data_IF_597922640778
#
_entry.id   IF_597922640778
#
_cell.length_a   1.000
_cell.length_b   1.000
_cell.length_c   1.000
_cell.angle_alpha   90.00
_cell.angle_beta   90.00
_cell.angle_gamma   90.00
#
_symmetry.space_group_name_H-M   'P 1'
#
loop_
_entity.id
_entity.type
_entity.pdbx_description
1 polymer ?
#
# COMPACT_ATOMS: atom_id res chain seq x y z
N UNK A 1 14.23 -27.63 4.29
CA UNK A 1 15.08 -26.58 3.64
C UNK A 1 16.05 -25.63 4.52
N UNK A 2 17.21 -25.61 4.75
CA UNK A 2 18.28 -25.01 5.23
C UNK A 2 17.48 -23.94 5.40
N UNK A 3 17.55 -23.25 7.23
CA UNK A 3 17.27 -22.31 7.50
C UNK A 3 17.89 -20.93 6.95
N UNK A 4 18.92 -21.03 7.24
CA UNK A 4 19.91 -20.40 6.42
C UNK A 4 19.23 -19.78 5.03
N UNK A 5 19.39 -20.31 4.09
CA UNK A 5 18.53 -20.10 2.57
C UNK A 5 16.92 -19.50 2.70
N UNK A 6 16.18 -19.85 3.57
CA UNK A 6 14.73 -19.31 3.85
C UNK A 6 14.86 -17.87 4.70
N UNK A 7 16.11 -18.08 6.03
CA UNK A 7 16.04 -16.58 6.26
C UNK A 7 16.55 -15.38 5.14
N UNK A 8 17.39 -15.63 4.43
CA UNK A 8 17.87 -14.40 3.49
C UNK A 8 17.23 -14.55 2.35
N UNK A 9 16.28 -15.58 1.74
CA UNK A 9 15.05 -14.90 1.02
C UNK A 9 13.83 -14.38 1.30
N UNK A 10 13.76 -14.43 3.15
CA UNK A 10 13.14 -13.39 3.21
C UNK A 10 13.37 -11.96 3.49
N UNK A 11 14.85 -12.12 3.83
CA UNK A 11 15.50 -10.64 4.11
C UNK A 11 15.39 -9.76 2.76
N UNK A 12 15.59 -10.34 1.62
CA UNK A 12 15.74 -9.98 0.20
C UNK A 12 14.20 -9.67 -0.12
N UNK A 13 13.21 -10.35 0.04
CA UNK A 13 12.17 -10.40 -0.56
C UNK A 13 11.26 -8.93 0.34
N UNK A 14 11.64 -8.66 2.05
CA UNK A 14 11.47 -7.30 2.62
C UNK A 14 12.22 -5.86 2.03
N UNK A 15 13.05 -6.32 1.58
CA UNK A 15 13.92 -5.39 0.85
C UNK A 15 13.89 -4.71 -0.05
N UNK A 16 13.19 -5.79 -1.23
CA UNK A 16 12.46 -5.49 -2.68
C UNK A 16 11.56 -4.76 -1.95
N UNK A 17 10.63 -5.43 -1.21
CA UNK A 17 9.12 -5.06 -0.94
C UNK A 17 9.18 -3.46 -0.25
N UNK A 18 9.33 -2.95 0.67
CA UNK A 18 10.06 -1.90 1.42
C UNK A 18 10.45 -0.59 0.35
N UNK A 19 11.90 -0.86 -0.85
CA UNK A 19 12.76 -0.47 -2.13
C UNK A 19 11.26 0.39 -2.79
N UNK A 20 10.71 -1.40 -3.35
CA UNK A 20 9.12 -0.96 -4.29
C UNK A 20 8.74 0.37 -4.07
N UNK A 21 7.78 0.06 -2.66
CA UNK A 21 7.26 1.02 -1.78
C UNK A 21 8.14 2.50 -1.93
N UNK A 22 8.79 2.86 -1.58
CA UNK A 22 9.81 3.97 -1.09
C UNK A 22 9.82 4.49 -2.47
N UNK A 23 10.45 4.01 -3.80
CA UNK A 23 10.83 4.04 -4.85
C UNK A 23 9.22 5.14 -5.64
N UNK A 24 8.05 3.49 -5.11
CA UNK A 24 6.34 4.15 -5.63
C UNK A 24 5.89 5.59 -4.97
N UNK A 25 6.30 6.16 -3.81
CA UNK A 25 5.98 6.84 -2.90
C UNK A 25 6.95 7.99 -3.72
N UNK A 26 8.05 8.01 -4.17
CA UNK A 26 8.89 8.88 -4.68
C UNK A 26 8.67 9.40 -6.16
N UNK A 27 8.35 8.58 -6.89
CA UNK A 27 7.72 9.09 -7.69
C UNK A 27 5.97 9.27 -8.23
N UNK A 28 5.61 9.02 -7.08
CA UNK A 28 3.99 9.52 -6.49
C UNK A 28 3.90 10.92 -6.37
N UNK A 29 5.33 11.14 -5.66
CA UNK A 29 4.97 12.60 -4.96
C UNK A 29 5.58 13.92 -6.35
N UNK A 30 6.26 13.36 -7.60
CA UNK A 30 6.28 14.28 -8.64
C UNK A 30 4.87 14.38 -9.48
N UNK A 31 3.80 13.31 -8.93
CA UNK A 31 2.44 13.84 -9.93
C UNK A 31 2.01 15.41 -9.69
N UNK A 32 1.71 15.70 -10.93
CA UNK A 32 1.35 17.24 -10.77
C UNK A 32 1.09 17.64 -12.93
N UNK A 33 0.63 19.04 -12.32
CA UNK A 33 -0.05 19.64 -13.88
C UNK A 33 0.55 19.13 -14.90
N UNK A 34 2.19 19.62 -14.82
CA UNK A 34 3.13 18.86 -15.80
C UNK A 34 3.31 17.77 -15.82
N UNK A 35 3.58 16.78 -14.99
CA UNK A 35 3.69 15.54 -15.25
C UNK A 35 2.52 14.19 -13.93
N UNK A 36 2.22 13.52 -14.75
CA UNK A 36 1.15 12.78 -15.13
C UNK A 36 1.71 11.16 -14.99
N UNK A 37 2.32 11.24 -15.04
CA UNK A 37 2.60 9.35 -14.63
C UNK A 37 2.35 8.61 -13.71
N UNK A 38 1.63 7.91 -14.15
CA UNK A 38 1.30 7.23 -12.86
C UNK A 38 1.40 5.38 -12.73
N UNK A 39 1.80 5.05 -14.10
CA UNK A 39 2.07 3.56 -13.97
C UNK A 39 3.06 3.38 -13.21
N UNK A 40 4.58 3.50 -13.45
CA UNK A 40 4.94 3.48 -12.48
C UNK A 40 5.13 3.13 -11.36
N UNK A 41 4.34 4.66 -10.49
CA UNK A 41 4.67 4.70 -9.30
C UNK A 41 3.42 3.51 -8.43
N UNK A 42 2.33 3.22 -9.13
CA UNK A 42 0.81 2.21 -9.02
C UNK A 42 1.88 0.45 -9.05
N UNK A 43 2.41 0.53 -10.15
CA UNK A 43 3.32 -0.88 -10.27
C UNK A 43 3.64 -1.12 -9.06
N UNK A 44 5.03 -0.10 -8.48
CA UNK A 44 6.13 -0.14 -7.63
C UNK A 44 5.27 -0.36 -5.79
N UNK A 45 4.22 0.62 -5.85
CA UNK A 45 2.77 0.36 -5.00
C UNK A 45 2.55 -0.78 -4.60
N UNK A 46 1.73 -1.73 -5.52
CA UNK A 46 1.06 -2.75 -5.78
C UNK A 46 2.18 -3.85 -5.22
N UNK A 47 3.26 -3.85 -5.91
CA UNK A 47 4.12 -4.87 -6.28
C UNK A 47 4.61 -5.04 -4.62
N UNK A 48 5.08 -3.57 -4.08
CA UNK A 48 5.67 -3.88 -2.62
C UNK A 48 4.80 -4.42 -1.97
N UNK A 49 3.68 -3.61 -1.37
CA UNK A 49 2.73 -3.78 -0.43
C UNK A 49 2.03 -5.42 -0.50
N UNK A 50 2.13 -5.89 -1.88
CA UNK A 50 2.01 -7.51 -1.76
C UNK A 50 3.20 -8.23 -1.74
N UNK A 51 4.25 -8.51 -1.97
CA UNK A 51 5.20 -8.77 -1.06
C UNK A 51 5.55 -8.75 0.22
N UNK A 52 5.26 -7.53 0.98
CA UNK A 52 5.35 -7.22 2.48
C UNK A 52 4.40 -8.22 3.35
N UNK A 53 3.13 -8.06 2.55
CA UNK A 53 1.97 -8.98 2.91
C UNK A 53 1.78 -10.54 3.05
N UNK A 54 2.48 -10.64 1.56
CA UNK A 54 2.93 -11.94 1.64
C UNK A 54 3.99 -12.92 2.33
N UNK A 55 4.94 -11.72 2.69
CA UNK A 55 5.74 -12.38 3.91
C UNK A 55 5.40 -12.48 5.46
N UNK A 56 4.33 -11.14 5.20
CA UNK A 56 3.82 -11.34 7.15
C UNK A 56 3.04 -12.71 7.05
N UNK A 57 2.07 -12.96 5.81
CA UNK A 57 1.39 -14.62 5.97
C UNK A 57 2.27 -15.51 6.21
N UNK A 58 3.68 -15.82 5.71
CA UNK A 58 4.51 -17.08 5.65
C UNK A 58 5.22 -17.14 7.05
N UNK A 59 5.03 -15.51 7.44
CA UNK A 59 5.91 -15.51 8.83
C UNK A 59 4.70 -16.23 9.99
N UNK A 60 3.42 -15.89 9.61
CA UNK A 60 2.43 -15.98 10.62
C UNK A 60 2.33 -17.54 10.37
N UNK A 61 2.01 -18.13 9.25
CA UNK A 61 2.45 -20.00 8.99
C UNK A 61 3.55 -20.63 10.04
N UNK A 62 4.58 -19.80 9.82
CA UNK A 62 5.42 -20.22 10.69
C UNK A 62 5.54 -20.29 12.04
N UNK A 63 5.06 -18.85 12.69
CA UNK A 63 4.12 -19.35 13.61
C UNK A 63 3.69 -19.92 14.64
N UNK A 64 2.31 -20.56 13.85
CA UNK A 64 1.62 -21.02 14.19
C UNK A 64 2.06 -22.60 13.57
N UNK A 65 2.17 -22.74 12.65
CA UNK A 65 2.65 -24.42 12.14
C UNK A 65 4.01 -25.04 12.37
N UNK A 66 5.31 -24.20 12.92
CA UNK A 66 6.45 -24.22 12.63
C UNK A 66 6.94 -24.24 11.58
N UNK A 67 5.97 -24.66 10.73
CA UNK A 67 6.43 -24.49 8.60
C UNK A 67 6.28 -23.34 7.66
N UNK A 68 6.60 -23.39 6.40
CA UNK A 68 6.22 -22.48 6.03
C UNK A 68 5.26 -23.07 4.88
N UNK A 69 4.46 -21.79 4.34
CA UNK A 69 3.25 -22.60 3.80
C UNK A 69 3.81 -23.26 2.21
N UNK A 70 3.25 -23.99 1.82
CA UNK A 70 3.77 -24.81 0.36
C UNK A 70 3.43 -23.60 -0.82
N UNK A 71 3.92 -23.78 -1.78
CA UNK A 71 3.95 -22.98 -3.33
C UNK A 71 2.70 -22.65 -3.53
N UNK A 72 1.74 -23.83 -3.24
CA UNK A 72 0.34 -23.93 -3.75
C UNK A 72 -0.73 -22.81 -3.27
N UNK A 73 -0.28 -23.42 -1.67
CA UNK A 73 -1.26 -22.18 -0.57
C UNK A 73 -0.91 -20.71 -1.06
N UNK A 74 0.17 -19.97 -0.95
CA UNK A 74 0.75 -19.24 -1.64
C UNK A 74 0.47 -18.43 -3.02
N UNK A 75 0.35 -19.43 -3.82
CA UNK A 75 -0.48 -18.84 -5.08
C UNK A 75 -1.78 -18.74 -5.13
N UNK A 76 -2.12 -19.61 -4.19
CA UNK A 76 -3.91 -19.79 -4.09
C UNK A 76 -4.40 -18.19 -3.30
N UNK A 77 -3.31 -17.77 -2.71
CA UNK A 77 -3.90 -16.57 -2.19
C UNK A 77 -3.90 -15.19 -3.37
N UNK A 78 -3.35 -15.59 -4.45
CA UNK A 78 -3.64 -14.60 -5.34
C UNK A 78 -2.55 -12.70 -5.69
N UNK A 79 -2.95 -12.30 -6.01
CA UNK A 79 -2.53 -10.80 -6.52
C UNK A 79 -3.57 -9.97 -5.64
N UNK A 80 -4.88 -10.27 -5.04
CA UNK A 80 -5.60 -9.27 -4.76
C UNK A 80 -5.05 -8.61 -3.11
N UNK A 81 -4.72 -7.59 -3.61
CA UNK A 81 -4.34 -6.55 -2.42
C UNK A 81 -5.20 -6.83 -0.99
N UNK A 82 -7.09 -6.41 -1.33
CA UNK A 82 -7.80 -6.32 -0.71
C UNK A 82 -7.76 -7.63 0.24
N UNK A 83 -7.73 -9.05 -0.54
CA UNK A 83 -7.55 -9.97 0.67
C UNK A 83 -6.87 -10.26 1.19
N UNK A 84 -5.21 -9.88 0.64
CA UNK A 84 -3.96 -10.34 1.54
C UNK A 84 -4.18 -9.05 2.63
N UNK A 85 -4.90 -8.00 2.30
CA UNK A 85 -5.23 -6.58 3.58
C UNK A 85 -6.03 -7.42 4.46
N UNK A 86 -7.07 -8.09 4.43
CA UNK A 86 -8.29 -8.26 5.30
C UNK A 86 -7.31 -9.64 5.88
N UNK A 87 -6.52 -10.55 5.52
CA UNK A 87 -5.56 -11.62 6.35
C UNK A 87 -4.78 -10.86 7.29
N UNK A 88 -4.32 -9.74 6.45
CA UNK A 88 -3.24 -8.72 7.94
C UNK A 88 -4.12 -8.40 9.40
N UNK A 89 -5.24 -7.74 9.27
CA UNK A 89 -6.29 -7.12 10.28
C UNK A 89 -6.71 -8.21 10.85
N UNK A 90 -7.18 -8.94 10.54
CA UNK A 90 -7.98 -10.56 10.96
C UNK A 90 -6.80 -10.87 12.05
N UNK A 91 -5.11 -11.13 11.41
CA UNK A 91 -4.21 -12.07 12.39
C UNK A 91 -3.91 -10.64 13.16
N UNK A 92 -3.46 -9.34 12.72
CA UNK A 92 -3.60 -8.13 13.94
C UNK A 92 -4.51 -8.12 14.73
N UNK A 93 -6.06 -8.33 14.54
CA UNK A 93 -7.20 -7.91 14.87
C UNK A 93 -7.05 -9.64 16.35
N UNK A 94 -6.68 -10.16 15.92
CA UNK A 94 -6.73 -11.63 17.06
C UNK A 94 -5.50 -11.26 18.07
N UNK A 95 -4.71 -10.52 17.79
CA UNK A 95 -3.33 -10.16 18.62
C UNK A 95 -4.17 -9.25 20.03
N UNK A 96 -3.71 -9.41 21.38
CA UNK A 96 -4.27 -8.17 22.30
C UNK A 96 -4.24 -7.03 22.31
N UNK A 97 -3.07 -7.08 21.98
CA UNK A 97 -2.06 -5.44 22.14
C UNK A 97 -2.81 -4.37 21.13
N UNK A 98 -3.57 -5.41 20.07
CA UNK A 98 -4.44 -4.44 18.93
C UNK A 98 -5.51 -3.99 19.96
N UNK A 99 -6.14 -4.59 20.32
CA UNK A 99 -7.45 -4.54 21.18
C UNK A 99 -7.47 -3.51 22.49
N UNK A 100 -6.53 -3.32 23.27
CA UNK A 100 -6.01 -2.69 24.20
C UNK A 100 -5.23 -1.72 24.20
N UNK A 101 -4.40 -1.00 23.12
CA UNK A 101 -3.53 0.13 23.24
C UNK A 101 -3.86 0.90 22.12
N UNK A 102 -4.20 2.37 22.76
CA UNK A 102 -5.50 3.01 21.70
C UNK A 102 -4.72 3.59 20.01
N UNK A 103 -3.32 3.53 19.93
CA UNK A 103 -2.54 3.59 18.82
C UNK A 103 -2.83 2.25 17.59
N UNK A 104 -2.89 1.61 18.42
CA UNK A 104 -3.49 0.24 16.95
C UNK A 104 -4.84 0.25 17.02
N UNK A 105 -5.96 0.86 18.40
CA UNK A 105 -7.45 0.02 17.80
C UNK A 105 -7.52 1.58 16.67
N UNK A 106 -7.03 3.00 16.74
CA UNK A 106 -6.98 3.21 15.21
C UNK A 106 -6.16 3.26 14.39
N UNK A 107 -5.67 2.24 14.26
CA UNK A 107 -4.44 1.76 13.23
C UNK A 107 -5.75 0.77 12.69
N UNK A 108 -6.56 -0.10 13.42
CA UNK A 108 -7.34 -1.11 12.90
C UNK A 108 -8.56 -0.36 12.49
N UNK A 109 -9.07 0.93 13.14
CA UNK A 109 -10.44 1.52 12.38
C UNK A 109 -9.97 2.18 11.03
N UNK A 110 -8.58 3.01 10.45
CA UNK A 110 -8.27 3.35 9.80
C UNK A 110 -8.34 2.47 8.32
N UNK A 111 -7.32 1.11 8.82
CA UNK A 111 -7.44 0.06 7.72
C UNK A 111 -8.70 -0.16 7.33
N UNK A 112 -10.18 -0.47 8.51
CA UNK A 112 -11.24 -0.77 8.08
C UNK A 112 -12.43 0.14 8.10
N UNK A 113 -12.15 1.27 7.94
CA UNK A 113 -13.51 2.81 7.72
C UNK A 113 -12.74 3.78 6.97
N UNK A 114 -11.42 3.92 7.14
CA UNK A 114 -11.17 4.45 5.95
C UNK A 114 -11.29 4.76 4.46
N UNK A 115 -11.83 5.05 4.16
CA UNK A 115 -12.67 5.58 2.03
C UNK A 115 -12.03 5.73 1.57
N UNK A 116 -10.70 6.83 2.09
CA UNK A 116 -9.92 7.01 0.96
C UNK A 116 -8.50 5.76 0.83
N UNK A 117 -8.33 5.55 2.27
CA UNK A 117 -7.43 4.10 2.16
C UNK A 117 -8.07 3.17 1.27
N UNK A 118 -9.18 2.68 1.50
CA UNK A 118 -10.00 1.02 0.56
C UNK A 118 -10.11 1.82 -0.81
N UNK A 119 -10.25 3.12 -1.41
CA UNK A 119 -10.48 3.10 -2.60
C UNK A 119 -9.22 3.08 -3.26
N UNK A 120 -8.47 3.37 -2.55
CA UNK A 120 -6.76 3.56 -3.01
C UNK A 120 -6.12 2.06 -3.30
N UNK A 121 -6.76 1.27 -1.93
CA UNK A 121 -6.23 -0.16 -2.52
C UNK A 121 -6.62 -0.86 -3.73
N UNK A 122 -8.48 -0.42 -3.59
CA UNK A 122 -8.86 -0.91 -4.73
C UNK A 122 -8.49 -0.81 -6.05
N UNK A 123 -7.97 0.36 -6.32
CA UNK A 123 -6.86 0.87 -7.13
C UNK A 123 -5.89 0.19 -7.44
N UNK A 124 -4.95 0.27 -6.83
CA UNK A 124 -3.68 -0.64 -6.38
C UNK A 124 -3.90 -2.30 -6.42
N UNK A 125 -4.88 -2.69 -6.19
CA UNK A 125 -5.56 -4.11 -6.07
C UNK A 125 -5.94 -4.24 -7.75
N UNK A 126 -6.37 -3.40 -8.87
CA UNK A 126 -6.95 -3.23 -9.93
C UNK A 126 -5.51 -3.34 -10.93
N UNK A 127 -4.74 -2.20 -10.64
CA UNK A 127 -3.62 -1.99 -11.61
C UNK A 127 -2.73 -3.32 -11.49
N UNK A 128 -2.55 -4.36 -9.63
CA UNK A 128 -1.93 -5.33 -9.86
C UNK A 128 -2.15 -6.93 -10.91
N UNK A 129 -3.37 -6.18 -11.03
CA UNK A 129 -4.16 -7.78 -11.92
C UNK A 129 -3.20 -7.60 -13.71
N UNK A 130 -3.43 -8.40 -14.44
CA UNK A 130 -2.82 -8.59 -15.44
C UNK A 130 -3.97 -7.51 -16.53
N UNK A 131 -5.05 -7.65 -16.20
CA UNK A 131 -5.97 -6.49 -16.99
C UNK A 131 -5.82 -4.99 -17.00
N UNK A 132 -5.36 -4.79 -15.42
CA UNK A 132 -4.77 -3.48 -15.24
C UNK A 132 -3.65 -2.81 -15.86
N UNK A 133 -2.50 -4.09 -15.51
CA UNK A 133 -1.14 -3.92 -16.20
C UNK A 133 -0.68 -3.77 -17.53
N UNK A 134 -1.79 -4.07 -18.32
CA UNK A 134 -1.73 -4.26 -19.85
C UNK A 134 -2.79 -4.07 -20.35
N UNK A 135 -3.61 -2.44 -19.66
CA UNK A 135 -5.05 -2.20 -20.29
C UNK A 135 -5.09 -1.55 -21.47
N UNK A 136 -3.94 -1.18 -21.83
CA UNK A 136 -3.59 -0.81 -23.21
C UNK A 136 -3.40 -1.58 -24.35
N UNK A 137 -3.12 -2.49 -24.22
CA UNK A 137 -2.54 -3.47 -24.75
C UNK A 137 -3.76 -4.38 -24.98
N UNK A 138 -4.62 -4.97 -23.86
CA UNK A 138 -5.60 -5.59 -23.77
C UNK A 138 -6.56 -4.78 -24.73
N UNK A 139 -6.81 -3.33 -24.88
CA UNK A 139 -7.90 -2.48 -25.49
C UNK A 139 -6.97 -3.22 -27.54
N UNK A 140 -5.63 -2.81 -27.55
CA UNK A 140 -5.52 -3.33 -28.77
C UNK A 140 -5.62 -4.76 -29.23
N UNK A 141 -6.01 -5.38 -28.21
CA UNK A 141 -6.95 -6.93 -28.66
C UNK A 141 -8.33 -7.03 -28.98
N UNK A 142 -8.39 -5.92 -28.90
CA UNK A 142 -10.32 -5.64 -28.72
C UNK A 142 -10.81 -7.02 -27.50
N UNK A 143 -10.25 -7.19 -26.11
CA UNK A 143 -10.98 -7.35 -25.50
C UNK A 143 -11.72 -6.65 -24.29
N UNK A 144 -12.77 -6.82 -24.34
CA UNK A 144 -13.92 -6.15 -23.53
C UNK A 144 -13.39 -5.81 -22.46
N UNK A 145 -12.75 -4.54 -22.00
CA UNK A 145 -12.91 -3.78 -20.69
C UNK A 145 -13.97 -3.79 -20.34
N UNK A 146 -14.38 -4.07 -19.31
CA UNK A 146 -15.09 -3.79 -17.85
C UNK A 146 -14.62 -2.74 -17.45
N UNK A 147 -13.78 -2.20 -17.55
CA UNK A 147 -12.62 -1.18 -16.50
C UNK A 147 -12.25 0.12 -17.34
N UNK A 148 -12.26 0.83 -16.44
CA UNK A 148 -11.80 2.75 -16.28
C UNK A 148 -10.41 2.01 -16.55
N UNK A 149 -9.57 3.43 -16.89
CA UNK A 149 -8.00 3.14 -16.67
C UNK A 149 -7.43 3.92 -15.90
N UNK A 150 -6.12 3.15 -15.21
CA UNK A 150 -5.62 4.11 -13.95
C UNK A 150 -5.96 5.65 -14.01
N UNK A 151 -5.32 6.41 -14.94
CA UNK A 151 -5.68 7.52 -15.03
C UNK A 151 -7.35 8.20 -14.65
N UNK A 152 -8.45 7.35 -15.24
CA UNK A 152 -9.59 7.48 -15.31
C UNK A 152 -9.98 7.38 -13.73
N UNK A 153 -9.81 6.02 -13.08
CA UNK A 153 -9.82 5.96 -11.70
C UNK A 153 -9.42 6.86 -11.18
N UNK A 154 -8.22 7.48 -10.91
CA UNK A 154 -7.83 9.05 -10.57
C UNK A 154 -8.45 9.82 -10.60
N UNK A 155 -8.78 10.29 -11.44
CA UNK A 155 -9.59 10.98 -12.04
C UNK A 155 -11.18 11.31 -11.63
N UNK A 156 -11.90 10.07 -11.28
CA UNK A 156 -12.70 9.76 -10.17
C UNK A 156 -12.43 9.66 -8.81
N UNK A 157 -11.54 9.35 -8.64
CA UNK A 157 -11.43 9.50 -7.24
C UNK A 157 -11.22 11.07 -6.96
N UNK A 158 -10.02 12.02 -7.21
CA UNK A 158 -9.51 13.58 -7.34
C UNK A 158 -11.32 14.13 -7.77
N UNK A 159 -12.30 13.99 -8.57
CA UNK A 159 -13.29 14.35 -8.59
C UNK A 159 -14.43 14.45 -7.46
N UNK A 160 -14.48 12.84 -6.98
CA UNK A 160 -15.30 12.18 -5.69
C UNK A 160 -15.02 13.49 -4.63
N UNK A 161 -13.69 13.41 -4.35
CA UNK A 161 -13.22 14.53 -3.17
C UNK A 161 -13.32 16.05 -3.34
N UNK A 162 -13.05 16.50 -4.07
CA UNK A 162 -13.17 17.85 -4.70
C UNK A 162 -14.53 18.43 -5.03
N UNK A 163 -15.50 17.90 -5.05
CA UNK A 163 -16.88 18.38 -6.46
C UNK A 163 -17.15 18.58 -4.73
N UNK A 164 -17.35 18.43 -3.56
CA UNK A 164 -18.22 19.01 -2.30
C UNK A 164 -16.97 20.19 -1.70
N UNK A 165 -16.13 20.56 -2.11
CA UNK A 165 -14.96 21.20 -1.49
C UNK A 165 -15.01 22.68 -2.34
N UNK A 166 -15.79 23.50 -2.43
CA UNK A 166 -16.15 24.86 -2.43
C UNK A 166 -14.71 25.49 -2.75
N UNK A 167 -13.68 25.68 -1.55
CA UNK A 167 -12.43 26.57 -1.68
C UNK A 167 -11.63 26.11 -2.92
N UNK A 168 -12.12 24.81 -3.61
CA UNK A 168 -11.04 24.03 -4.54
C UNK A 168 -11.96 24.37 -5.50
N UNK A 169 -13.30 23.99 -5.49
CA UNK A 169 -14.36 24.70 -7.06
C UNK A 169 -14.07 25.79 -7.08
N UNK A 170 -14.24 26.72 -6.36
CA UNK A 170 -14.31 28.21 -6.37
C UNK A 170 -12.68 29.02 -6.98
N UNK A 171 -11.35 27.66 -6.98
CA UNK A 171 -9.86 27.65 -7.67
C UNK A 171 -10.31 27.15 -9.14
N UNK A 172 -11.22 25.94 -9.02
CA UNK A 172 -11.06 25.66 -10.36
C UNK A 172 -11.61 26.40 -11.40
N UNK A 173 -13.19 27.01 -11.09
CA UNK A 173 -13.96 28.00 -11.62
C UNK A 173 -13.38 29.30 -12.07
N UNK A 174 -12.49 30.17 -11.04
CA UNK A 174 -12.20 31.36 -11.17
C UNK A 174 -10.85 31.46 -11.67
N UNK A 175 -10.28 32.22 -12.68
CA UNK A 175 -8.91 32.77 -13.41
C UNK A 175 -8.04 33.56 -12.24
N UNK A 176 -7.07 33.14 -12.09
CA UNK A 176 -6.32 31.93 -12.19
C UNK A 176 -6.08 30.83 -12.52
N UNK A 177 -6.43 30.05 -13.29
CA UNK A 177 -7.28 28.65 -12.69
C UNK A 177 -6.02 28.09 -12.39
N UNK A 178 -6.31 27.45 -10.94
CA UNK A 178 -4.73 26.92 -10.01
C UNK A 178 -5.56 25.42 -9.73
N UNK A 179 -4.75 24.31 -10.84
CA UNK A 179 -5.15 23.23 -11.01
C UNK A 179 -3.98 22.34 -9.95
N UNK A 180 -3.03 22.86 -9.76
CA UNK A 180 -1.78 22.76 -9.05
C UNK A 180 -2.15 22.44 -7.37
N UNK A 181 -3.14 22.68 -6.94
CA UNK A 181 -3.63 22.70 -6.24
C UNK A 181 -4.42 21.16 -5.35
N UNK A 182 -4.81 20.34 -6.62
CA UNK A 182 -5.61 19.59 -6.44
C UNK A 182 -4.45 18.63 -6.58
N UNK A 183 -3.48 18.64 -7.11
CA UNK A 183 -2.55 17.27 -7.43
C UNK A 183 -1.77 17.44 -5.95
N UNK A 184 -1.63 18.28 -5.36
CA UNK A 184 -0.58 18.37 -4.07
C UNK A 184 -1.74 17.90 -3.20
N UNK A 185 -3.46 18.34 -2.87
CA UNK A 185 -4.26 17.34 -1.82
C UNK A 185 -3.75 16.47 -2.16
N UNK A 186 -4.26 15.65 -3.46
CA UNK A 186 -4.21 14.17 -4.22
C UNK A 186 -3.09 13.41 -3.36
N UNK A 187 -1.69 14.40 -3.85
CA UNK A 187 -0.66 13.69 -3.83
C UNK A 187 -0.61 13.26 -2.06
N UNK A 188 -1.23 14.04 -1.28
CA UNK A 188 -1.07 14.30 0.50
C UNK A 188 -2.01 12.57 1.14
N UNK A 189 -3.24 12.89 0.05
CA UNK A 189 -3.94 12.27 0.76
C UNK A 189 -3.58 10.68 0.22
N UNK A 190 -3.09 10.24 -0.93
CA UNK A 190 -2.07 9.26 -1.22
C UNK A 190 -1.19 8.60 -0.44
N UNK A 191 0.22 9.66 -0.67
CA UNK A 191 1.34 9.17 -0.04
C UNK A 191 0.84 9.23 1.55
N UNK A 192 -0.07 10.20 2.70
CA UNK A 192 0.10 9.96 3.67
C UNK A 192 -0.81 8.14 4.23
N UNK A 193 -1.93 8.12 3.18
CA UNK A 193 -2.49 6.85 3.46
C UNK A 193 -1.52 5.28 3.04
N UNK A 194 -0.73 5.34 2.27
CA UNK A 194 0.22 4.10 2.40
C UNK A 194 1.39 4.76 3.08
N UNK A 195 2.09 5.73 3.67
CA UNK A 195 2.80 5.79 5.01
C UNK A 195 2.17 5.39 5.91
N UNK A 196 1.18 5.67 6.15
CA UNK A 196 0.23 5.06 7.57
C UNK A 196 0.09 3.68 7.43
N UNK A 197 -0.47 3.10 6.19
CA UNK A 197 -0.43 1.96 6.10
C UNK A 197 1.03 0.88 6.02
N UNK A 198 2.02 1.20 5.71
CA UNK A 198 3.32 0.79 6.07
C UNK A 198 3.55 0.88 7.49
N UNK A 199 3.59 1.94 8.01
CA UNK A 199 3.91 2.31 9.66
C UNK A 199 3.43 0.98 9.99
N UNK A 200 1.90 0.86 9.95
CA UNK A 200 0.47 -0.21 10.57
C UNK A 200 1.50 -1.72 10.09
N UNK A 201 1.72 -2.34 8.84
CA UNK A 201 2.80 -3.18 8.37
C UNK A 201 3.87 -3.56 9.59
N UNK A 202 4.19 -2.93 9.91
CA UNK A 202 5.93 -2.40 10.27
C UNK A 202 5.67 -2.69 11.92
N UNK A 203 4.60 -2.14 12.43
CA UNK A 203 4.25 -2.47 13.84
C UNK A 203 3.68 -4.10 13.79
N UNK A 204 3.11 -4.87 12.72
CA UNK A 204 3.13 -6.50 12.63
C UNK A 204 4.30 -7.00 12.83
N UNK A 205 5.28 -6.56 12.54
CA UNK A 205 6.55 -7.31 12.84
C UNK A 205 7.26 -7.03 14.17
N UNK A 206 7.12 -5.59 14.44
CA UNK A 206 8.22 -5.37 15.92
C UNK A 206 6.85 -5.62 17.11
N UNK A 207 5.81 -5.79 16.84
CA UNK A 207 4.90 -6.05 18.32
C UNK A 207 4.33 -7.33 18.50
N UNK A 208 4.73 -8.40 17.78
CA UNK A 208 4.74 -9.97 18.25
C UNK A 208 3.43 -10.43 17.44
N UNK A 209 2.80 -9.90 16.88
CA UNK A 209 1.27 -10.52 15.89
C UNK A 209 1.64 -11.71 14.97
N UNK A 210 2.97 -11.57 14.23
CA UNK A 210 3.82 -12.57 13.81
C UNK A 210 4.71 -13.54 14.27
N UNK A 211 5.22 -13.70 15.73
CA UNK A 211 6.27 -14.27 15.84
C UNK A 211 7.25 -13.33 16.18
N UNK A 212 8.41 -14.75 16.78
CA UNK A 212 9.78 -14.17 16.70
C UNK A 212 10.77 -13.45 15.48
N UNK A 213 10.72 -14.89 15.06
CA UNK A 213 11.38 -14.62 13.29
C UNK A 213 10.95 -13.48 12.47
N UNK A 214 9.46 -12.96 12.94
CA UNK A 214 8.89 -11.58 12.42
C UNK A 214 9.61 -10.37 13.16
N UNK A 215 9.63 -10.20 14.24
CA UNK A 215 10.41 -9.49 15.25
C UNK A 215 11.91 -9.21 14.98
N UNK A 216 12.53 -10.40 14.89
CA UNK A 216 13.76 -10.78 14.69
C UNK A 216 14.82 -10.36 12.95
N UNK A 217 13.21 -10.34 12.03
CA UNK A 217 13.52 -9.97 10.93
C UNK A 217 13.13 -8.19 10.80
N UNK A 218 13.17 -7.48 11.51
CA UNK A 218 11.89 -6.13 11.80
C UNK A 218 13.32 -5.07 11.60
N UNK A 219 14.53 -5.43 12.60
CA UNK A 219 15.94 -4.55 12.46
C UNK A 219 16.23 -3.90 12.06
N UNK A 220 16.22 -4.43 10.33
CA UNK A 220 16.86 -3.15 9.50
C UNK A 220 15.64 -2.50 8.93
N UNK A 221 14.63 -3.27 8.13
CA UNK A 221 13.97 -2.81 7.06
C UNK A 221 12.45 -1.84 7.31
N UNK A 222 12.12 -1.93 8.52
CA UNK A 222 10.85 -1.12 9.05
C UNK A 222 11.30 -0.02 9.75
N UNK A 223 12.49 0.70 10.25
CA UNK A 223 12.56 1.47 10.53
C UNK A 223 12.03 2.98 10.24
N UNK A 224 12.46 3.16 9.27
CA UNK A 224 12.54 4.52 8.29
C UNK A 224 11.06 4.37 8.40
N UNK A 225 9.47 3.87 8.19
CA UNK A 225 8.08 3.76 8.20
C UNK A 225 7.99 3.66 9.25
N UNK A 226 8.20 2.84 10.79
CA UNK A 226 8.18 3.17 12.09
C UNK A 226 8.44 4.70 12.69
N UNK A 227 9.42 5.18 11.71
CA UNK A 227 9.25 6.35 12.63
C UNK A 227 8.76 7.85 12.44
N UNK A 228 7.55 7.30 10.86
CA UNK A 228 6.99 8.63 10.53
C UNK A 228 5.85 8.83 12.01
N UNK A 229 5.95 9.80 12.05
CA UNK A 229 4.96 10.52 12.88
C UNK A 229 3.57 11.61 12.32
N UNK A 230 2.41 11.32 12.34
CA UNK A 230 1.39 11.58 11.81
C UNK A 230 1.37 13.42 11.19
N UNK A 231 2.20 14.18 11.81
CA UNK A 231 2.58 15.53 11.60
C UNK A 231 3.81 15.39 10.50
N UNK A 232 4.20 14.27 9.67
CA UNK A 232 5.10 13.96 9.03
C UNK A 232 4.39 13.16 8.08
N UNK A 233 3.16 12.82 7.89
CA UNK A 233 2.42 11.94 6.43
C UNK A 233 2.31 13.09 5.82
N UNK A 234 2.62 12.40 4.25
CA UNK A 234 2.43 13.06 3.33
C UNK A 234 4.13 13.56 2.64
N UNK A 235 5.04 13.74 4.37
CA UNK A 235 6.19 14.29 3.38
C UNK A 235 7.44 13.08 3.29
N UNK A 236 7.80 13.01 1.78
CA UNK A 236 9.11 12.30 1.15
C UNK A 236 10.63 12.49 1.88
N UNK A 237 10.64 11.76 2.98
CA UNK A 237 11.72 11.76 3.26
C UNK A 237 13.09 10.69 3.35
N UNK A 238 12.25 9.65 2.51
CA UNK A 238 13.11 8.41 2.14
C UNK A 238 14.86 8.55 1.72
N UNK A 239 15.32 7.96 1.85
CA UNK A 239 16.97 7.61 1.87
C UNK A 239 16.51 6.18 0.43
N UNK A 240 17.01 6.94 -0.78
CA UNK A 240 16.49 6.29 -1.65
C UNK A 240 18.58 5.71 -2.31
#
# INVERSE_FOLDING_TARGET
MDNFISNLAIDRELRNGFNCIKLGLVQFSRFNSSYQELFAPFLLLSVGIERILKILYILNNYNINGEFPKKEELRNLGHKLDVLINIFVETCSSYELYRIAPARISDLDFLNNNSDFKEIIKILTHFSSEKGRYHNLNLLNDEELYWESPENLNSRFLNQKFENRKDIMDMINNPPYNTDMLYIEFNKIVISSIQRFCRILCFGFTQGAYGDLARQKSAFYVGEFLSIKDEDLHKINFKI
#
